data_IF_945015939519
#
_entry.id   IF_945015939519
#
_cell.length_a   1.000
_cell.length_b   1.000
_cell.length_c   1.000
_cell.angle_alpha   90.00
_cell.angle_beta   90.00
_cell.angle_gamma   90.00
#
_symmetry.space_group_name_H-M   'P 1'
#
loop_
_entity.id
_entity.type
_entity.pdbx_description
1 polymer ?
#
# COMPACT_ATOMS: atom_id res chain seq x y z
N UNK A 1 -16.82 -1.99 6.06
CA UNK A 1 -15.99 -3.27 7.53
C UNK A 1 -15.02 -2.38 7.54
N UNK A 2 -14.00 -1.34 8.16
CA UNK A 2 -13.10 -0.94 8.58
C UNK A 2 -12.11 -1.91 8.80
N UNK A 3 -11.21 -2.27 8.10
CA UNK A 3 -10.29 -3.23 8.40
C UNK A 3 -9.15 -3.12 9.75
N UNK A 4 -9.51 -4.80 10.35
CA UNK A 4 -9.12 -4.50 11.79
C UNK A 4 -7.52 -5.27 11.85
N UNK A 5 -6.83 -4.59 12.79
CA UNK A 5 -5.52 -5.51 12.99
C UNK A 5 -5.30 -7.10 13.42
N UNK A 6 -6.91 -7.47 14.03
CA UNK A 6 -6.59 -9.23 13.83
C UNK A 6 -7.10 -9.86 12.86
N UNK A 7 -8.20 -9.14 11.70
CA UNK A 7 -7.85 -9.67 9.96
C UNK A 7 -6.90 -9.46 9.09
N UNK A 8 -6.01 -8.11 9.44
CA UNK A 8 -5.16 -8.22 8.90
C UNK A 8 -3.98 -9.61 9.00
N UNK A 9 -3.43 -9.43 10.58
CA UNK A 9 -2.40 -10.19 10.92
C UNK A 9 -3.01 -12.00 10.16
N UNK A 10 -4.46 -12.18 10.82
CA UNK A 10 -5.16 -13.82 9.70
C UNK A 10 -4.65 -13.78 8.62
N UNK A 11 -4.86 -12.29 7.29
CA UNK A 11 -4.59 -12.64 6.26
C UNK A 11 -3.13 -12.79 5.54
N UNK A 12 -2.53 -12.43 6.79
CA UNK A 12 -1.04 -12.29 6.68
C UNK A 12 -0.85 -13.94 6.23
N UNK A 13 -1.12 -14.38 7.80
CA UNK A 13 -1.14 -15.73 8.45
C UNK A 13 -1.66 -16.48 7.39
N UNK A 14 -2.57 -16.58 6.46
CA UNK A 14 -2.75 -17.55 5.47
C UNK A 14 -2.01 -17.71 4.10
N UNK A 15 -0.96 -16.16 4.17
CA UNK A 15 -0.09 -15.94 3.38
C UNK A 15 1.15 -16.99 3.24
N UNK A 16 1.72 -17.78 2.99
CA UNK A 16 2.81 -18.44 3.64
C UNK A 16 3.84 -17.18 3.15
N UNK A 17 4.14 -16.63 2.45
CA UNK A 17 5.33 -15.97 1.49
C UNK A 17 5.21 -14.09 2.52
N UNK A 18 4.19 -14.13 2.65
CA UNK A 18 3.78 -13.09 3.15
C UNK A 18 4.59 -13.52 4.69
N UNK A 19 3.83 -14.23 5.49
CA UNK A 19 3.74 -14.54 6.65
C UNK A 19 5.91 -14.58 7.20
N UNK A 20 6.34 -15.36 5.95
CA UNK A 20 7.84 -15.42 6.14
C UNK A 20 7.89 -14.13 6.16
N UNK A 21 8.38 -13.05 5.45
CA UNK A 21 8.93 -12.11 5.16
C UNK A 21 8.44 -10.94 6.06
N UNK A 22 7.09 -11.29 6.79
CA UNK A 22 6.46 -9.79 8.13
C UNK A 22 7.65 -10.52 9.55
N UNK A 23 7.27 -11.88 9.49
CA UNK A 23 7.91 -12.33 11.06
C UNK A 23 9.33 -12.04 10.66
N UNK A 24 9.90 -11.60 9.82
CA UNK A 24 11.71 -11.43 9.27
C UNK A 24 11.66 -9.74 9.70
N UNK A 25 10.90 -9.38 9.80
CA UNK A 25 10.73 -7.69 10.05
C UNK A 25 10.84 -7.65 11.55
N UNK A 26 11.57 -6.58 12.08
CA UNK A 26 11.22 -5.29 13.02
C UNK A 26 10.40 -5.57 13.45
N UNK A 27 9.97 -5.68 14.99
CA UNK A 27 8.84 -5.28 15.63
C UNK A 27 8.10 -3.72 15.16
N UNK A 28 9.25 -3.08 15.11
CA UNK A 28 8.86 -1.77 14.67
C UNK A 28 8.28 -1.77 13.38
N UNK A 29 8.56 -2.22 12.71
CA UNK A 29 8.56 -2.20 10.74
C UNK A 29 7.31 -3.01 10.69
N UNK A 30 6.85 -3.90 11.36
CA UNK A 30 5.58 -5.12 11.36
C UNK A 30 4.26 -3.77 12.21
N UNK A 31 4.77 -3.04 13.69
CA UNK A 31 3.93 -2.17 13.75
C UNK A 31 3.42 -1.43 12.52
N UNK A 32 4.29 -0.35 11.86
CA UNK A 32 4.44 0.61 11.02
C UNK A 32 3.48 -0.31 9.74
N UNK A 33 3.72 -1.12 9.49
CA UNK A 33 3.12 -1.65 8.45
C UNK A 33 1.47 -1.78 8.82
N UNK A 34 1.71 -2.10 10.23
CA UNK A 34 -0.16 -2.49 10.50
C UNK A 34 -1.18 -1.20 10.65
N UNK A 35 -0.16 -0.23 11.28
CA UNK A 35 -1.08 1.06 11.02
C UNK A 35 -0.66 1.64 9.76
N UNK A 36 -0.30 1.65 9.57
CA UNK A 36 -0.34 2.30 7.66
C UNK A 36 -1.07 1.82 6.87
N UNK A 37 -1.28 0.31 6.89
CA UNK A 37 -2.54 -0.54 6.44
C UNK A 37 -4.17 -0.48 6.65
N UNK A 38 -4.39 -0.10 8.32
CA UNK A 38 -5.49 0.40 8.69
C UNK A 38 -5.74 1.69 8.50
N UNK A 39 -4.85 2.55 8.38
CA UNK A 39 -5.25 3.94 8.27
C UNK A 39 -5.29 4.19 6.37
N UNK A 40 -5.18 3.57 5.55
CA UNK A 40 -4.89 3.45 4.25
C UNK A 40 -6.16 2.87 3.58
N UNK A 41 -6.79 2.03 4.75
CA UNK A 41 -7.96 1.02 4.74
C UNK A 41 -8.92 1.29 4.10
N UNK A 42 -8.89 2.65 4.94
CA UNK A 42 -10.34 3.52 5.15
C UNK A 42 -11.40 4.08 3.95
N UNK A 43 -9.71 4.46 2.76
CA UNK A 43 -9.53 4.92 1.57
C UNK A 43 -10.19 3.99 0.42
N UNK A 44 -9.85 2.68 0.63
CA UNK A 44 -9.70 1.81 -0.18
C UNK A 44 -11.02 0.49 -0.54
N UNK A 45 -11.00 0.21 -1.79
CA UNK A 45 -12.85 -0.54 -1.86
C UNK A 45 -12.43 -1.82 -2.38
N UNK A 46 -11.36 -2.70 -1.94
CA UNK A 46 -11.02 -3.87 -1.67
C UNK A 46 -12.83 -4.60 -1.17
N UNK A 47 -12.46 -5.54 -2.02
CA UNK A 47 -13.96 -6.58 -1.38
C UNK A 47 -13.22 -7.94 -1.00
N UNK A 48 -12.10 -8.24 -1.64
CA UNK A 48 -11.76 -9.57 -0.99
C UNK A 48 -10.49 -8.73 0.01
N UNK A 49 -9.44 -9.59 0.25
CA UNK A 49 -8.07 -9.62 1.20
C UNK A 49 -7.60 -8.74 0.27
N UNK A 50 -6.59 -8.07 1.50
CA UNK A 50 -5.28 -7.07 0.94
C UNK A 50 -4.30 -7.67 0.58
N UNK A 51 -3.75 -8.58 1.38
CA UNK A 51 -2.26 -9.48 0.67
C UNK A 51 -2.91 -10.06 0.20
N UNK A 52 -1.31 -10.29 -1.00
CA UNK A 52 -1.83 -10.83 -2.36
C UNK A 52 -0.03 -11.73 -2.47
N UNK A 53 -0.17 -12.99 -2.78
CA UNK A 53 0.57 -13.53 -3.12
C UNK A 53 1.21 -13.40 -4.70
N UNK A 54 2.53 -12.80 -4.82
CA UNK A 54 2.70 -12.84 -6.57
C UNK A 54 4.35 -12.85 -6.39
N UNK A 55 5.10 -12.20 -7.18
CA UNK A 55 6.75 -12.13 -7.23
C UNK A 55 6.74 -11.33 -6.41
N UNK A 56 6.49 -10.29 -6.13
CA UNK A 56 6.37 -9.29 -4.77
C UNK A 56 5.44 -9.40 -3.85
N UNK A 57 5.65 -9.40 -2.74
CA UNK A 57 4.78 -9.80 -1.66
C UNK A 57 4.26 -8.77 -1.16
N UNK A 58 3.06 -8.65 -1.49
CA UNK A 58 2.86 -7.36 -0.97
C UNK A 58 1.37 -6.96 -0.73
N UNK A 59 0.67 -5.85 0.02
CA UNK A 59 -0.46 -5.60 0.60
C UNK A 59 -0.60 -4.42 -0.77
N UNK A 60 -2.13 -4.58 -1.34
CA UNK A 60 -2.66 -4.01 -2.27
C UNK A 60 -4.05 -3.69 -1.77
N UNK A 61 -4.27 -2.01 -2.50
CA UNK A 61 -5.78 -1.27 -2.52
C UNK A 61 -6.08 -0.84 -3.24
N UNK A 62 -7.65 -1.59 -3.75
CA UNK A 62 -8.15 -1.39 -4.68
C UNK A 62 -9.39 -0.12 -4.80
N UNK A 63 -9.27 0.40 -6.21
CA UNK A 63 -10.42 1.61 -6.25
C UNK A 63 -11.12 0.85 -7.37
N UNK A 64 -12.73 1.15 -7.72
CA UNK A 64 -13.40 1.20 -8.83
C UNK A 64 -13.08 1.73 -10.02
N UNK A 65 -12.74 1.40 -10.93
CA UNK A 65 -12.38 2.07 -12.44
C UNK A 65 -13.72 2.81 -13.06
N UNK A 66 -13.20 4.23 -13.19
CA UNK A 66 -14.79 5.14 -13.80
C UNK A 66 -15.51 4.28 -15.34
N UNK A 67 -14.62 3.37 -16.03
CA UNK A 67 -15.06 2.64 -17.12
C UNK A 67 -14.89 1.41 -16.99
N UNK A 68 -15.91 0.54 -16.22
CA UNK A 68 -15.82 -0.69 -16.25
C UNK A 68 -15.75 -1.02 -15.02
N UNK A 69 -16.71 -2.17 -14.76
CA UNK A 69 -17.06 -2.82 -13.52
C UNK A 69 -15.87 -3.65 -12.40
N UNK A 70 -14.57 -3.20 -12.55
CA UNK A 70 -13.81 -4.17 -12.36
C UNK A 70 -13.09 -3.19 -11.21
N UNK A 71 -12.65 -3.28 -9.85
CA UNK A 71 -11.95 -2.78 -9.07
C UNK A 71 -10.64 -2.97 -9.88
N UNK A 72 -9.53 -1.76 -9.76
CA UNK A 72 -7.91 -1.96 -10.30
C UNK A 72 -7.59 -1.29 -8.77
N UNK A 73 -6.34 -1.99 -9.05
CA UNK A 73 -5.08 -1.83 -8.05
C UNK A 73 -4.16 -0.16 -7.62
N UNK A 74 -4.98 0.55 -7.29
CA UNK A 74 -4.19 1.60 -6.81
C UNK A 74 -3.09 1.48 -5.85
N UNK A 75 -3.02 1.60 -5.09
CA UNK A 75 -1.77 1.21 -3.90
C UNK A 75 -1.29 -0.48 -3.78
N UNK A 76 -0.06 0.00 -3.57
CA UNK A 76 0.88 -1.84 -3.39
C UNK A 76 1.91 -1.14 -1.96
N UNK A 77 2.27 -1.62 -0.66
CA UNK A 77 2.73 -2.08 0.12
C UNK A 77 3.61 -3.49 0.11
N UNK A 78 4.63 -2.78 -0.21
CA UNK A 78 5.92 -3.77 -0.38
C UNK A 78 7.33 -3.71 0.85
N UNK A 79 7.05 -4.70 1.66
CA UNK A 79 8.11 -5.18 2.75
C UNK A 79 9.02 -5.07 2.27
N UNK A 80 10.45 -4.10 2.58
CA UNK A 80 11.66 -4.35 2.72
C UNK A 80 12.90 -4.76 3.96
N UNK A 81 12.46 -5.66 4.66
CA UNK A 81 13.15 -6.24 5.72
C UNK A 81 14.39 -5.77 5.67
N UNK A 82 15.41 -6.15 5.16
CA UNK A 82 17.13 -5.94 4.67
C UNK A 82 17.05 -3.97 4.91
N UNK A 83 16.01 -3.40 4.53
CA UNK A 83 16.75 -1.88 4.38
C UNK A 83 15.38 -1.26 5.85
N UNK A 84 14.73 -2.32 6.27
CA UNK A 84 14.00 -1.67 7.15
C UNK A 84 12.72 -1.13 6.52
N UNK A 85 12.31 -0.77 5.74
CA UNK A 85 11.26 -0.08 5.37
C UNK A 85 10.08 -0.57 4.85
N UNK A 86 9.16 0.16 4.52
CA UNK A 86 7.71 0.01 3.33
C UNK A 86 8.08 0.81 1.95
N UNK A 87 7.97 0.31 0.56
CA UNK A 87 7.75 0.60 -0.35
C UNK A 87 6.26 1.06 -0.81
N UNK A 88 6.23 2.20 -0.75
CA UNK A 88 4.90 2.59 -1.25
C UNK A 88 4.29 3.10 -2.96
N UNK A 89 3.78 2.03 -3.70
CA UNK A 89 3.56 2.32 -5.25
C UNK A 89 2.38 3.01 -5.48
N UNK A 90 1.88 4.30 -5.35
CA UNK A 90 0.71 4.70 -5.41
C UNK A 90 0.16 5.23 -7.32
N UNK A 91 -0.59 4.45 -7.34
CA UNK A 91 -1.46 5.02 -9.20
C UNK A 91 -1.86 6.28 -8.90
N UNK A 92 -1.39 6.92 -9.88
CA UNK A 92 -1.64 8.73 -9.84
C UNK A 92 -2.47 9.32 -10.85
N UNK A 93 -2.34 8.71 -12.16
CA UNK A 93 -2.96 8.84 -13.44
C UNK A 93 -2.91 10.32 -13.96
N UNK A 94 -1.67 10.64 -13.80
CA UNK A 94 -2.13 12.35 -13.61
C UNK A 94 -2.48 13.58 -12.77
N UNK A 95 -3.15 13.16 -11.56
CA UNK A 95 -3.24 13.65 -10.46
C UNK A 95 -1.99 13.96 -9.54
N UNK A 96 -2.06 15.34 -9.43
CA UNK A 96 -1.02 16.02 -8.97
C UNK A 96 -0.93 15.50 -7.39
N UNK A 97 0.30 14.66 -7.10
CA UNK A 97 1.03 14.97 -5.96
C UNK A 97 2.13 15.51 -5.48
N UNK A 98 2.47 15.93 -4.35
CA UNK A 98 3.30 16.40 -3.93
C UNK A 98 3.92 16.30 -2.42
N UNK A 99 5.21 16.61 -1.84
CA UNK A 99 5.22 15.77 -0.71
C UNK A 99 6.69 16.97 -0.39
N UNK A 100 6.81 17.51 1.32
CA UNK A 100 8.37 18.02 1.81
C UNK A 100 8.47 17.19 2.54
N UNK A 101 7.77 16.23 2.97
CA UNK A 101 8.75 14.94 4.03
C UNK A 101 9.26 13.95 3.31
N UNK A 102 8.17 13.07 2.38
CA UNK A 102 8.44 12.10 1.52
C UNK A 102 8.87 12.43 -0.17
N UNK A 103 10.10 11.37 -0.10
CA UNK A 103 10.95 11.78 -1.59
C UNK A 103 9.68 10.87 -2.50
N UNK A 104 8.99 11.85 -3.39
CA UNK A 104 8.60 10.85 -4.40
C UNK A 104 9.79 10.15 -5.64
N UNK A 105 8.89 9.59 -6.39
CA UNK A 105 9.86 9.11 -7.33
C UNK A 105 8.55 8.62 -8.57
N UNK A 106 9.05 9.63 -9.61
CA UNK A 106 7.85 9.25 -10.77
C UNK A 106 8.15 7.61 -11.66
N UNK A 107 7.63 6.78 -11.60
CA UNK A 107 7.61 5.21 -12.06
C UNK A 107 7.39 5.32 -13.77
N UNK A 108 6.31 6.10 -14.41
CA UNK A 108 5.63 6.12 -15.09
C UNK A 108 4.44 4.97 -15.64
N UNK A 109 4.18 4.06 -16.58
CA UNK A 109 3.76 3.17 -16.86
C UNK A 109 4.44 1.70 -16.46
N UNK A 110 4.70 1.69 -15.11
CA UNK A 110 5.32 0.47 -14.39
C UNK A 110 4.00 -0.58 -14.38
N UNK A 111 3.04 -0.29 -14.03
CA UNK A 111 2.04 -1.28 -13.76
C UNK A 111 0.93 -1.63 -14.65
N UNK A 112 0.97 -2.30 -14.94
CA UNK A 112 -0.55 -2.56 -15.89
C UNK A 112 -1.87 -1.77 -15.12
N UNK A 113 -2.80 -1.47 -16.44
CA UNK A 113 -3.71 -1.37 -16.04
C UNK A 113 -4.31 0.23 -15.30
N UNK A 114 -2.86 1.02 -15.19
CA UNK A 114 -2.88 2.80 -15.01
C UNK A 114 -1.66 3.41 -16.28
N UNK A 115 -1.53 4.53 -16.09
CA UNK A 115 -0.72 5.66 -17.02
C UNK A 115 0.48 5.78 -16.00
N UNK A 116 0.45 6.30 -14.91
CA UNK A 116 1.17 6.65 -14.00
C UNK A 116 1.36 6.20 -12.45
N UNK A 117 2.42 6.25 -12.08
CA UNK A 117 2.48 5.43 -11.04
C UNK A 117 4.03 6.32 -10.38
N UNK A 118 3.48 6.41 -8.95
CA UNK A 118 4.70 6.88 -8.17
C UNK A 118 5.09 6.27 -7.03
N UNK A 119 6.52 6.40 -6.83
CA UNK A 119 6.88 5.33 -5.45
C UNK A 119 7.51 6.55 -4.28
N UNK A 120 7.07 6.28 -2.86
CA UNK A 120 7.81 6.27 -1.96
C UNK A 120 8.08 5.54 -1.26
N UNK A 121 8.89 6.20 -0.22
CA UNK A 121 9.36 5.20 1.03
C UNK A 121 8.97 5.52 2.26
N UNK A 122 8.05 4.53 3.35
CA UNK A 122 8.05 4.79 4.95
C UNK A 122 9.00 3.84 5.33
N UNK A 123 9.51 4.24 6.64
CA UNK A 123 10.25 4.02 7.35
C UNK A 123 10.33 4.33 8.77
N UNK A 124 9.19 5.74 9.02
CA UNK A 124 8.76 5.92 10.47
C UNK A 124 7.35 6.13 10.49
N UNK A 125 6.96 5.97 11.75
CA UNK A 125 5.29 6.29 12.35
C UNK A 125 5.06 7.83 11.96
N UNK A 126 6.16 8.86 11.90
CA UNK A 126 5.98 10.04 11.83
C UNK A 126 5.50 10.83 10.27
N UNK A 127 5.68 9.94 9.23
CA UNK A 127 5.74 9.46 7.68
C UNK A 127 4.66 9.20 7.77
N UNK A 128 3.81 7.91 8.35
CA UNK A 128 2.11 7.62 8.28
C UNK A 128 1.61 8.80 7.78
N UNK A 129 1.52 9.79 8.54
CA UNK A 129 0.08 10.93 8.02
C UNK A 129 0.12 11.52 6.52
N UNK A 130 1.50 11.64 6.42
CA UNK A 130 1.81 12.33 5.50
C UNK A 130 1.65 10.93 3.88
N UNK A 131 2.23 9.83 4.45
CA UNK A 131 1.90 8.65 3.38
C UNK A 131 0.91 8.46 3.21
N UNK A 132 -0.73 8.54 4.10
CA UNK A 132 -2.02 8.49 4.17
C UNK A 132 -2.43 9.71 3.25
N UNK A 133 -2.03 10.65 3.66
CA UNK A 133 -2.45 12.09 2.59
C UNK A 133 -1.89 11.95 0.69
N UNK A 134 -0.80 10.89 0.55
CA UNK A 134 -0.60 11.34 -0.93
C UNK A 134 -1.59 9.98 -0.96
N UNK A 135 -1.98 9.25 -0.22
CA UNK A 135 -2.35 7.85 -1.14
C UNK A 135 -3.94 8.49 -0.91
N UNK A 136 -4.36 9.12 -0.25
CA UNK A 136 -6.38 9.43 0.06
C UNK A 136 -6.48 10.27 -1.48
N UNK A 137 -5.70 11.64 -1.63
CA UNK A 137 -5.95 12.00 -3.00
C UNK A 137 -6.20 11.23 -4.81
N UNK A 138 -5.61 10.06 -4.32
CA UNK A 138 -5.56 9.16 -5.78
C UNK A 138 -6.46 8.45 -5.40
N UNK A 139 -7.29 8.45 -4.00
CA UNK A 139 -8.70 7.58 -4.10
C UNK A 139 -10.08 8.73 -3.98
N UNK A 140 -9.30 10.09 -4.39
CA UNK A 140 -10.90 10.97 -4.09
C UNK A 140 -10.91 10.99 -5.63
N UNK A 141 -12.40 11.21 -5.49
CA UNK A 141 -13.32 11.69 -7.32
C UNK A 141 -13.64 10.59 -7.21
#
# INVERSE_FOLDING_TARGET
>A
MALTKERLLEEISESSGFSTVFNSCSRELQNLLINLVIEISRYSCNREGYVKNMKETSIRFEKPYLVGRKNQNYCMLTLRPRLNQIVVDVRTDGKFINSETLKLINLGNKYNGGFEWHRFVVKDENEIKEAVRLISKCYEG
#
